data_IF_636828899099
#
_entry.id   IF_636828899099
#
_cell.length_a   1.000
_cell.length_b   1.000
_cell.length_c   1.000
_cell.angle_alpha   90.00
_cell.angle_beta   90.00
_cell.angle_gamma   90.00
#
_symmetry.space_group_name_H-M   'P 1'
#
loop_
_entity.id
_entity.type
_entity.pdbx_description
1 polymer ?
#
# COMPACT_ATOMS: atom_id res chain seq x y z
N UNK A 1 12.40 35.31 -3.15
CA UNK A 1 11.78 35.33 -4.61
C UNK A 1 10.74 34.28 -4.74
N UNK A 2 10.36 33.78 -3.79
CA UNK A 2 9.44 32.25 -4.27
C UNK A 2 7.75 32.68 -3.17
N UNK A 3 7.66 33.82 -2.61
CA UNK A 3 6.70 34.22 -2.34
C UNK A 3 5.83 34.93 -3.17
N UNK A 4 6.54 35.70 -4.58
CA UNK A 4 5.69 36.41 -5.23
C UNK A 4 4.91 35.73 -6.36
N UNK A 5 5.29 34.47 -7.01
CA UNK A 5 4.59 33.55 -7.75
C UNK A 5 3.74 32.97 -6.82
N UNK A 6 3.20 32.45 -5.41
CA UNK A 6 2.06 32.03 -5.01
C UNK A 6 1.12 33.00 -5.44
N UNK A 7 1.45 34.72 -4.88
CA UNK A 7 0.70 35.78 -4.51
C UNK A 7 -0.03 35.85 -6.02
N UNK A 8 0.50 35.45 -7.49
CA UNK A 8 -0.15 35.73 -8.57
C UNK A 8 -0.62 34.72 -9.06
N UNK A 9 -0.32 33.49 -8.74
CA UNK A 9 -1.40 32.83 -8.48
C UNK A 9 -2.72 32.23 -7.98
N UNK A 10 -2.70 32.98 -6.68
CA UNK A 10 -3.65 33.45 -5.94
C UNK A 10 -4.90 34.52 -6.52
N UNK A 11 -4.53 35.13 -7.04
CA UNK A 11 -4.82 36.53 -7.36
C UNK A 11 -5.43 35.64 -8.74
N UNK A 12 -5.28 34.94 -9.78
CA UNK A 12 -5.99 34.62 -10.72
C UNK A 12 -6.78 33.55 -11.06
N UNK A 13 -6.64 32.61 -9.60
CA UNK A 13 -7.88 31.74 -9.29
C UNK A 13 -7.86 31.90 -7.72
N UNK A 14 -9.05 32.22 -7.49
CA UNK A 14 -9.26 31.97 -5.64
C UNK A 14 -9.59 30.46 -5.90
N UNK A 15 -8.98 30.05 -5.05
CA UNK A 15 -9.19 28.65 -4.78
C UNK A 15 -10.29 28.09 -3.74
N UNK A 16 -11.54 28.06 -3.33
CA UNK A 16 -12.18 27.49 -2.65
C UNK A 16 -11.81 26.29 -1.98
N UNK A 17 -11.78 26.36 -0.56
CA UNK A 17 -11.40 24.85 0.45
C UNK A 17 -12.84 23.87 -0.69
N UNK A 18 -12.00 23.04 -1.48
CA UNK A 18 -13.06 21.46 -1.82
C UNK A 18 -14.13 21.23 -0.98
N UNK A 19 -13.47 21.08 0.47
CA UNK A 19 -14.67 20.33 1.53
C UNK A 19 -15.95 21.11 1.46
N UNK A 20 -15.69 22.38 1.61
CA UNK A 20 -17.29 23.41 2.39
C UNK A 20 -17.18 24.21 1.33
N UNK A 21 -16.60 24.83 0.30
CA UNK A 21 -16.75 26.24 -0.64
C UNK A 21 -16.19 27.49 0.02
N UNK A 22 -15.50 27.44 1.62
CA UNK A 22 -14.90 28.87 1.97
C UNK A 22 -14.01 29.00 1.05
N UNK A 23 -14.48 30.33 1.04
CA UNK A 23 -13.49 31.42 -0.04
C UNK A 23 -11.93 31.24 0.32
N UNK A 24 -11.20 31.51 -0.61
CA UNK A 24 -9.42 31.92 -0.66
C UNK A 24 -8.63 30.62 0.14
N UNK A 25 -9.60 29.98 0.50
CA UNK A 25 -8.17 28.72 1.38
C UNK A 25 -8.52 27.56 0.62
N UNK A 26 -7.11 26.98 0.39
CA UNK A 26 -7.12 26.19 -0.53
C UNK A 26 -7.56 24.60 0.75
N UNK A 27 -7.88 24.49 2.12
CA UNK A 27 -8.44 23.92 2.47
C UNK A 27 -8.54 24.49 4.04
N UNK A 28 -9.94 24.40 4.43
CA UNK A 28 -10.12 25.01 5.61
C UNK A 28 -9.74 24.47 7.17
N UNK A 29 -9.82 24.96 8.28
CA UNK A 29 -9.10 24.36 9.48
C UNK A 29 -10.52 22.97 9.76
N UNK A 30 -11.93 23.40 9.70
CA UNK A 30 -13.25 22.33 9.81
C UNK A 30 -12.68 21.39 8.88
N UNK A 31 -12.98 21.41 7.36
CA UNK A 31 -12.48 20.34 6.54
C UNK A 31 -10.81 19.48 7.10
N UNK A 32 -9.94 20.18 7.59
CA UNK A 32 -8.74 19.68 8.36
C UNK A 32 -8.86 18.88 9.27
N UNK A 33 -9.74 19.51 10.27
CA UNK A 33 -10.16 18.71 11.45
C UNK A 33 -10.83 17.79 10.69
N UNK A 34 -12.07 17.86 10.06
CA UNK A 34 -13.02 16.38 9.72
C UNK A 34 -11.45 15.31 9.11
N UNK A 35 -11.04 15.46 8.33
CA UNK A 35 -9.98 14.39 8.01
C UNK A 35 -8.72 13.92 8.98
N UNK A 36 -7.75 14.97 9.75
CA UNK A 36 -7.03 14.70 10.68
C UNK A 36 -7.34 14.91 11.89
N UNK A 37 -7.97 15.12 12.53
CA UNK A 37 -8.47 15.83 13.55
C UNK A 37 -9.01 14.48 14.70
N UNK A 38 -9.56 13.31 14.54
CA UNK A 38 -10.00 11.84 14.90
C UNK A 38 -8.72 11.27 15.25
N UNK A 39 -8.40 10.52 16.07
CA UNK A 39 -7.81 9.16 16.19
C UNK A 39 -8.19 8.06 15.08
N UNK A 40 -6.92 7.30 14.21
CA UNK A 40 -7.75 6.67 12.95
C UNK A 40 -7.87 5.56 13.85
N UNK A 41 -8.84 4.62 12.98
CA UNK A 41 -9.42 3.50 14.19
C UNK A 41 -9.16 2.32 12.99
N UNK A 42 -8.56 0.78 13.54
CA UNK A 42 -9.20 0.00 12.52
C UNK A 42 -11.08 -0.44 12.01
N UNK A 43 -11.25 -0.18 10.98
CA UNK A 43 -12.49 -0.92 10.51
C UNK A 43 -12.43 -2.25 9.69
N UNK A 44 -13.67 -2.29 9.67
CA UNK A 44 -14.27 -3.32 8.97
C UNK A 44 -15.19 -3.68 7.96
N UNK A 45 -15.45 -3.67 6.54
CA UNK A 45 -16.70 -3.90 6.03
C UNK A 45 -17.46 -4.90 6.42
N UNK A 46 -18.55 -4.60 5.68
CA UNK A 46 -19.54 -5.96 6.11
C UNK A 46 -20.42 -6.34 4.62
N UNK A 47 -20.44 -7.63 4.46
CA UNK A 47 -19.25 -8.51 4.33
C UNK A 47 -17.61 -8.35 3.97
N UNK A 48 -17.24 -8.74 5.27
CA UNK A 48 -15.54 -9.00 5.50
C UNK A 48 -14.94 -9.79 4.12
N UNK A 49 -14.14 -8.85 2.97
CA UNK A 49 -13.72 -9.92 2.03
C UNK A 49 -12.11 -10.88 2.81
N UNK A 50 -12.40 -12.25 1.66
CA UNK A 50 -11.38 -13.16 2.61
C UNK A 50 -9.87 -12.74 2.32
N UNK A 51 -8.94 -12.82 3.20
CA UNK A 51 -7.92 -12.21 3.14
C UNK A 51 -7.96 -10.73 3.17
N UNK A 52 -8.32 -9.76 3.63
CA UNK A 52 -8.40 -8.53 3.80
C UNK A 52 -7.42 -8.67 5.24
N UNK A 53 -6.44 -8.07 5.06
CA UNK A 53 -5.45 -7.44 6.37
C UNK A 53 -6.15 -6.47 7.51
N UNK A 54 -5.80 -6.45 8.33
CA UNK A 54 -6.26 -5.58 9.55
C UNK A 54 -6.41 -3.86 8.69
N UNK A 55 -7.36 -3.26 8.72
CA UNK A 55 -7.67 -2.44 8.08
C UNK A 55 -7.36 -0.93 8.76
N UNK A 56 -6.99 0.41 9.23
CA UNK A 56 -7.25 1.40 9.86
C UNK A 56 -7.29 2.87 8.87
N UNK A 57 -8.60 3.27 9.30
CA UNK A 57 -8.65 4.70 8.63
C UNK A 57 -8.86 5.86 9.70
N UNK A 58 -8.01 6.85 8.44
CA UNK A 58 -8.34 8.01 9.20
C UNK A 58 -9.27 8.55 9.54
N UNK A 59 -10.52 8.84 8.37
CA UNK A 59 -11.87 8.90 8.69
C UNK A 59 -13.02 8.68 8.28
N UNK A 60 -13.96 8.59 8.63
CA UNK A 60 -15.47 8.11 7.96
C UNK A 60 -15.43 9.08 6.72
N UNK A 61 -15.93 8.54 5.55
CA UNK A 61 -16.15 9.05 4.41
C UNK A 61 -17.74 9.56 3.83
N UNK A 62 -17.54 10.71 4.00
CA UNK A 62 -18.84 11.65 4.23
C UNK A 62 -18.60 12.92 4.22
N UNK A 63 -19.49 13.95 3.73
CA UNK A 63 -19.14 15.57 3.61
C UNK A 63 -17.97 15.82 2.97
N UNK A 64 -17.09 16.70 3.88
CA UNK A 64 -15.99 17.33 3.71
C UNK A 64 -14.66 16.49 3.31
N UNK A 65 -15.10 15.14 3.82
CA UNK A 65 -13.58 14.66 3.18
C UNK A 65 -14.02 13.55 2.01
N UNK A 66 -14.95 13.22 1.79
CA UNK A 66 -15.50 13.01 0.26
C UNK A 66 -15.40 13.88 -0.55
N UNK A 67 -15.64 15.36 -0.23
CA UNK A 67 -15.62 16.01 -1.05
C UNK A 67 -14.13 16.64 -1.71
N UNK A 68 -12.83 16.66 -0.61
CA UNK A 68 -11.71 16.92 -0.42
C UNK A 68 -10.88 15.31 -1.08
N UNK A 69 -11.43 14.03 -0.77
CA UNK A 69 -10.92 13.30 -1.80
C UNK A 69 -11.08 13.08 -3.51
N UNK A 70 -12.41 13.76 -3.43
CA UNK A 70 -12.72 13.83 -4.78
C UNK A 70 -12.34 14.81 -5.44
N UNK A 71 -11.84 16.11 -5.00
CA UNK A 71 -11.39 17.10 -5.37
C UNK A 71 -10.00 16.84 -5.97
N UNK A 72 -9.22 15.75 -4.81
CA UNK A 72 -7.66 15.49 -5.18
C UNK A 72 -7.74 14.30 -6.35
N UNK A 73 -8.53 13.78 -6.31
CA UNK A 73 -8.53 12.43 -7.38
C UNK A 73 -9.42 12.96 -8.48
N UNK A 74 -10.31 13.49 -8.61
CA UNK A 74 -10.75 14.27 -10.14
C UNK A 74 -10.60 15.17 -10.39
N UNK A 75 -10.16 16.53 -9.64
CA UNK A 75 -9.84 17.54 -10.23
C UNK A 75 -8.33 17.83 -9.93
N UNK A 76 -7.98 17.27 -9.78
CA UNK A 76 -6.41 17.43 -9.89
C UNK A 76 -5.67 18.44 -8.76
N UNK A 77 -6.57 18.77 -7.50
CA UNK A 77 -6.36 19.35 -6.26
C UNK A 77 -4.83 19.04 -5.81
N UNK A 78 -4.08 19.06 -6.82
CA UNK A 78 -2.56 17.90 -6.07
C UNK A 78 -2.16 18.69 -4.87
N UNK A 79 -1.94 19.94 -4.22
CA UNK A 79 -1.57 20.44 -2.56
C UNK A 79 -2.60 19.77 -1.92
N UNK A 80 -4.04 19.43 -1.90
CA UNK A 80 -4.42 18.41 -0.87
C UNK A 80 -3.57 17.02 -0.57
N UNK A 81 -2.39 16.13 -1.34
CA UNK A 81 -1.56 15.25 -1.37
C UNK A 81 -1.28 14.97 0.42
N UNK A 82 -0.59 16.88 0.65
CA UNK A 82 0.11 16.51 2.12
C UNK A 82 -0.88 16.82 2.95
N UNK A 83 -2.05 17.01 3.18
CA UNK A 83 -3.21 16.82 4.08
C UNK A 83 -4.17 15.16 3.84
N UNK A 84 -4.13 14.77 2.31
CA UNK A 84 -4.42 13.72 2.87
C UNK A 84 -3.31 12.68 3.44
N UNK A 85 -1.80 12.76 3.00
CA UNK A 85 -0.97 12.45 3.46
C UNK A 85 -0.35 12.28 4.82
N UNK A 86 -1.06 13.25 5.63
CA UNK A 86 -0.66 13.54 7.02
C UNK A 86 -2.42 12.38 7.82
N UNK A 87 -3.02 12.48 6.95
CA UNK A 87 -4.43 11.65 7.37
C UNK A 87 -3.82 10.19 7.44
N UNK A 88 -3.01 9.61 6.04
CA UNK A 88 -2.85 8.30 5.72
C UNK A 88 -1.83 8.20 6.66
N UNK A 89 -0.55 9.18 7.10
CA UNK A 89 0.08 8.52 8.04
C UNK A 89 -0.16 8.49 9.31
N UNK A 90 -1.02 9.33 10.19
CA UNK A 90 -1.79 8.56 11.15
C UNK A 90 -2.45 7.72 10.89
N UNK A 91 -3.11 6.88 10.22
CA UNK A 91 -3.89 5.29 9.88
C UNK A 91 -2.48 4.63 9.66
N UNK A 92 -1.53 4.84 9.19
CA UNK A 92 -0.05 3.93 9.56
C UNK A 92 -0.46 3.41 10.59
N UNK A 93 0.74 4.56 11.41
CA UNK A 93 1.27 4.60 12.70
C UNK A 93 0.04 3.89 13.54
N UNK A 94 -1.52 4.16 13.36
CA UNK A 94 -2.69 3.50 14.29
C UNK A 94 -2.05 1.72 13.34
N UNK A 95 -2.25 1.50 12.40
CA UNK A 95 -1.82 0.09 11.82
C UNK A 95 -0.80 -0.49 12.76
N UNK A 96 0.56 -0.31 12.55
CA UNK A 96 1.50 -0.59 13.32
C UNK A 96 1.44 -0.62 14.44
N UNK A 97 0.85 0.22 15.48
CA UNK A 97 0.71 0.64 16.79
C UNK A 97 -0.20 -1.24 17.17
N UNK A 98 -1.00 -1.02 16.11
CA UNK A 98 -2.17 -2.51 16.45
C UNK A 98 -1.43 -3.59 15.92
N UNK A 99 -0.66 -3.88 15.36
CA UNK A 99 -0.20 -4.93 15.02
C UNK A 99 0.90 -5.66 16.58
N UNK A 100 0.68 -4.93 17.32
CA UNK A 100 2.08 -5.46 18.55
C UNK A 100 3.24 -4.96 18.12
N UNK A 101 3.79 -3.77 18.02
CA UNK A 101 5.07 -3.20 17.49
C UNK A 101 5.61 -4.02 17.49
N UNK A 102 6.56 -3.32 16.37
CA UNK A 102 7.81 -2.22 16.27
C UNK A 102 8.96 -2.90 16.89
N UNK A 103 9.44 -4.18 16.31
CA UNK A 103 11.11 -4.22 15.97
C UNK A 103 11.16 -3.19 15.37
N UNK A 104 12.34 -2.30 15.16
CA UNK A 104 12.88 -1.01 14.18
C UNK A 104 12.77 -1.33 13.00
N UNK A 105 12.46 -2.28 12.28
CA UNK A 105 12.89 -2.96 10.58
C UNK A 105 11.70 -1.54 9.79
N UNK A 106 12.51 -1.36 8.81
CA UNK A 106 12.23 -1.04 7.61
C UNK A 106 10.60 -1.52 7.16
N UNK A 107 9.93 -0.03 7.29
CA UNK A 107 8.57 -0.05 6.81
C UNK A 107 8.32 0.00 5.30
N UNK A 108 7.43 -0.54 4.52
CA UNK A 108 7.27 -0.74 3.05
C UNK A 108 5.71 -0.32 3.28
N UNK A 109 4.95 1.40 2.65
CA UNK A 109 4.27 1.56 2.01
C UNK A 109 3.72 0.68 0.16
N UNK A 110 3.03 0.27 0.17
CA UNK A 110 2.77 -0.13 -1.17
C UNK A 110 1.46 0.36 -1.48
N UNK A 111 0.88 1.51 -2.30
CA UNK A 111 0.07 2.24 -2.68
C UNK A 111 -1.10 0.95 -3.99
N UNK A 112 -2.32 1.19 -3.91
CA UNK A 112 -2.67 0.43 -4.29
C UNK A 112 -3.10 1.05 -5.62
N UNK A 113 -3.14 0.72 -6.82
CA UNK A 113 -2.20 1.26 -8.44
C UNK A 113 -3.95 1.87 -9.16
N UNK A 114 -3.81 3.13 -9.05
CA UNK A 114 -5.09 3.53 -9.71
C UNK A 114 -5.29 2.90 -11.33
N UNK A 115 -5.97 2.54 -12.36
CA UNK A 115 -6.81 2.40 -13.50
C UNK A 115 -5.46 2.89 -14.40
N UNK A 116 -4.70 2.68 -14.84
CA UNK A 116 -3.85 3.02 -15.83
C UNK A 116 -4.71 4.20 -16.95
N UNK A 117 -5.57 3.98 -17.74
CA UNK A 117 -6.32 4.99 -18.46
C UNK A 117 -6.48 6.03 -17.29
N UNK A 118 -7.26 6.40 -16.29
CA UNK A 118 -7.32 6.89 -14.64
C UNK A 118 -6.35 7.94 -15.02
N UNK A 119 -4.91 7.23 -14.49
CA UNK A 119 -3.81 7.95 -14.43
C UNK A 119 -3.33 8.75 -15.75
N UNK A 120 -3.42 8.36 -16.92
CA UNK A 120 -3.40 8.87 -17.87
C UNK A 120 -3.50 10.33 -18.08
N UNK A 121 -5.32 10.17 -18.21
CA UNK A 121 -6.08 11.36 -18.21
C UNK A 121 -5.80 12.13 -17.34
N UNK A 122 -5.33 11.86 -15.92
CA UNK A 122 -5.45 12.83 -14.67
C UNK A 122 -4.11 13.46 -14.62
N UNK A 123 -2.89 12.66 -15.43
CA UNK A 123 -1.48 13.14 -15.23
C UNK A 123 -1.12 12.88 -13.96
N UNK A 124 -1.42 11.82 -13.07
CA UNK A 124 -1.24 11.80 -12.09
C UNK A 124 -1.65 10.52 -10.93
N UNK A 125 -1.36 9.44 -10.86
CA UNK A 125 -1.62 8.86 -9.43
C UNK A 125 -1.59 9.54 -8.12
N UNK A 126 -3.09 9.47 -7.40
CA UNK A 126 -3.39 10.26 -6.06
C UNK A 126 -2.92 9.69 -4.96
N UNK A 127 -3.25 8.23 -4.80
CA UNK A 127 -2.68 7.08 -4.08
C UNK A 127 -1.44 7.22 -3.68
N UNK A 128 -0.93 7.24 -4.63
CA UNK A 128 0.79 7.12 -4.97
C UNK A 128 1.31 8.02 -4.29
N UNK A 129 0.87 9.72 -4.60
CA UNK A 129 0.88 10.90 -3.95
C UNK A 129 0.83 10.80 -2.43
N UNK A 130 -0.24 10.59 -2.12
CA UNK A 130 -0.70 10.71 -0.93
C UNK A 130 0.47 9.48 0.37
N UNK A 131 0.72 8.94 -0.27
CA UNK A 131 1.61 7.97 -0.18
C UNK A 131 2.91 8.00 0.03
N UNK A 132 3.58 8.82 -0.58
CA UNK A 132 4.46 10.07 -1.04
C UNK A 132 5.03 10.63 -0.02
N UNK A 133 4.00 10.86 0.14
CA UNK A 133 3.21 12.54 1.46
C UNK A 133 3.51 12.06 3.42
N UNK A 134 2.79 11.36 2.86
CA UNK A 134 2.49 10.27 4.07
C UNK A 134 4.02 9.21 4.49
N UNK A 135 4.57 8.92 4.10
CA UNK A 135 5.88 8.22 4.07
C UNK A 135 7.22 9.46 4.79
N UNK A 136 6.86 11.16 3.82
CA UNK A 136 7.67 11.97 4.54
C UNK A 136 7.20 12.65 5.69
N UNK A 137 6.03 12.37 6.02
CA UNK A 137 5.82 12.92 7.84
C UNK A 137 6.19 11.55 8.31
N UNK A 138 6.09 10.69 7.70
CA UNK A 138 6.48 9.35 9.03
C UNK A 138 7.98 9.43 9.42
N UNK A 139 8.47 9.58 8.14
CA UNK A 139 10.17 9.42 7.94
C UNK A 139 10.63 11.06 9.27
N UNK A 140 10.08 12.02 8.83
CA UNK A 140 9.89 13.17 10.11
C UNK A 140 9.67 12.81 11.29
N UNK A 141 8.91 12.16 11.35
CA UNK A 141 8.77 11.22 13.22
C UNK A 141 9.61 9.81 13.74
N UNK A 142 10.75 9.56 12.50
CA UNK A 142 11.93 8.99 12.99
C UNK A 142 11.28 7.39 12.23
N UNK A 143 10.35 7.15 11.63
CA UNK A 143 10.07 5.93 11.17
C UNK A 143 10.65 5.73 9.55
N UNK A 144 11.82 4.75 10.27
CA UNK A 144 12.06 3.64 8.81
C UNK A 144 11.19 3.68 7.44
N UNK A 145 10.49 4.26 6.72
CA UNK A 145 9.73 4.31 5.90
C UNK A 145 9.66 4.40 4.42
N UNK A 146 9.32 3.77 3.23
CA UNK A 146 9.43 3.64 2.20
C UNK A 146 8.42 3.74 1.44
N UNK A 147 8.27 3.73 -0.12
CA UNK A 147 6.61 3.83 -0.68
C UNK A 147 7.35 2.79 -2.46
N UNK A 148 6.58 1.81 -1.87
CA UNK A 148 7.04 0.87 -3.36
C UNK A 148 5.92 0.80 -3.81
N UNK A 149 6.08 0.97 -5.15
CA UNK A 149 4.78 1.21 -6.77
C UNK A 149 5.11 -0.26 -7.01
N UNK A 150 4.90 -1.57 -6.32
CA UNK A 150 5.46 -3.06 -6.89
C UNK A 150 3.78 -3.41 -7.66
N UNK A 151 2.42 -2.99 -7.44
CA UNK A 151 1.35 -3.70 -7.69
C UNK A 151 0.92 -2.90 -9.15
N UNK A 152 0.73 -3.68 -10.20
CA UNK A 152 0.25 -3.66 -11.37
C UNK A 152 -1.24 -4.19 -11.37
N UNK A 153 -1.79 -3.39 -12.52
CA UNK A 153 -3.14 -4.65 -13.18
C UNK A 153 -2.14 -5.09 -13.79
N UNK A 154 -3.07 -6.59 -13.95
CA UNK A 154 -2.70 -7.58 -15.01
C UNK A 154 -3.87 -7.54 -15.93
N UNK A 155 -5.14 -6.92 -15.57
CA UNK A 155 -5.81 -6.75 -16.95
C UNK A 155 -6.62 -5.92 -16.45
N UNK A 156 -7.50 -5.56 -17.40
CA UNK A 156 -8.54 -4.32 -17.34
C UNK A 156 -9.76 -4.65 -16.16
N UNK A 157 -9.92 -3.58 -15.53
CA UNK A 157 -11.05 -3.80 -14.37
C UNK A 157 -11.97 -2.99 -14.66
N UNK A 158 -12.98 -3.39 -15.18
CA UNK A 158 -14.34 -2.91 -15.08
C UNK A 158 -14.47 -1.92 -14.21
N UNK A 159 -15.73 -0.29 -14.79
CA UNK A 159 -15.51 0.34 -13.98
C UNK A 159 -16.44 -0.17 -12.96
N UNK A 160 -16.06 0.15 -11.40
CA UNK A 160 -16.83 -0.36 -10.71
C UNK A 160 -18.09 0.28 -10.14
N UNK A 161 -18.40 1.52 -10.86
CA UNK A 161 -19.75 2.49 -10.23
C UNK A 161 -21.01 2.02 -10.48
N UNK A 162 -21.39 1.29 -9.42
CA UNK A 162 -23.04 0.56 -9.85
C UNK A 162 -22.99 -0.56 -9.12
N UNK A 163 -21.61 -1.27 -9.34
CA UNK A 163 -21.30 -2.94 -8.86
C UNK A 163 -21.43 -2.76 -7.00
N UNK A 164 -22.37 -4.22 -6.80
CA UNK A 164 -22.75 -4.11 -5.59
C UNK A 164 -21.06 -4.93 -4.91
N UNK A 165 -20.89 -5.20 -3.55
CA UNK A 165 -20.03 -5.71 -2.83
C UNK A 165 -19.30 -7.08 -3.37
N UNK A 166 -20.35 -8.19 -4.04
CA UNK A 166 -19.90 -8.97 -4.14
C UNK A 166 -19.29 -9.42 -5.58
N UNK A 167 -19.81 -8.35 -6.67
CA UNK A 167 -19.30 -8.02 -8.02
C UNK A 167 -18.48 -7.51 -8.05
N UNK A 168 -17.81 -5.90 -6.86
CA UNK A 168 -16.63 -6.10 -7.03
C UNK A 168 -15.84 -6.81 -6.16
N UNK A 169 -15.43 -7.85 -5.54
CA UNK A 169 -14.61 -8.44 -4.96
C UNK A 169 -14.34 -9.36 -6.36
N UNK A 170 -15.48 -10.14 -7.06
CA UNK A 170 -15.30 -10.68 -8.32
C UNK A 170 -14.29 -10.34 -9.20
N UNK A 171 -15.11 -9.07 -10.04
CA UNK A 171 -14.32 -8.05 -10.56
C UNK A 171 -12.97 -7.63 -10.58
N UNK A 172 -12.45 -7.67 -9.01
CA UNK A 172 -10.71 -7.68 -8.72
C UNK A 172 -10.21 -8.70 -8.38
N UNK A 173 -10.94 -9.27 -8.54
CA UNK A 173 -10.41 -10.71 -8.30
C UNK A 173 -9.35 -11.28 -9.19
N UNK A 174 -7.87 -11.70 -8.92
CA UNK A 174 -6.63 -11.77 -10.01
C UNK A 174 -6.12 -10.60 -10.86
N UNK A 175 -7.25 -9.20 -10.24
CA UNK A 175 -6.62 -8.19 -11.07
C UNK A 175 -5.26 -7.52 -10.82
N UNK A 176 -4.41 -7.76 -9.74
CA UNK A 176 -3.41 -7.27 -9.47
C UNK A 176 -2.27 -8.73 -9.41
N UNK A 177 -1.22 -8.04 -9.64
CA UNK A 177 0.05 -9.18 -9.58
C UNK A 177 1.09 -8.02 -9.14
N UNK A 178 2.25 -9.01 -8.76
CA UNK A 178 3.27 -8.12 -8.06
C UNK A 178 4.41 -7.81 -9.71
N UNK A 179 5.43 -6.26 -9.80
CA UNK A 179 5.99 -6.29 -10.82
C UNK A 179 6.87 -7.59 -10.78
N UNK A 180 7.69 -8.11 -11.96
CA UNK A 180 8.57 -8.83 -11.72
C UNK A 180 9.87 -8.39 -11.39
N UNK A 181 10.74 -9.17 -10.21
CA UNK A 181 11.65 -8.97 -9.82
C UNK A 181 11.40 -7.93 -8.12
N UNK A 182 10.33 -7.46 -8.24
CA UNK A 182 9.93 -6.73 -6.86
C UNK A 182 10.14 -7.63 -5.60
N UNK A 183 9.86 -8.80 -5.47
CA UNK A 183 10.32 -9.46 -4.48
C UNK A 183 11.41 -9.34 -3.57
N UNK A 184 12.64 -9.66 -4.28
CA UNK A 184 13.79 -9.30 -3.54
C UNK A 184 13.57 -7.69 -2.52
N UNK A 185 12.98 -6.75 -2.66
CA UNK A 185 12.53 -5.57 -2.24
C UNK A 185 12.00 -5.92 -1.15
N UNK A 186 10.77 -6.01 -1.32
CA UNK A 186 9.51 -6.90 -0.45
C UNK A 186 9.89 -7.36 0.94
N UNK A 187 10.92 -8.27 0.78
CA UNK A 187 11.68 -9.24 1.69
C UNK A 187 12.26 -8.72 2.29
N UNK A 188 13.03 -7.76 2.48
CA UNK A 188 13.36 -6.72 2.98
C UNK A 188 12.90 -6.11 3.74
N UNK A 189 11.51 -5.90 4.22
CA UNK A 189 11.05 -5.02 4.75
C UNK A 189 10.34 -5.86 6.32
N UNK A 190 10.01 -5.25 7.32
CA UNK A 190 9.85 -5.94 8.51
C UNK A 190 8.21 -5.70 8.66
N UNK A 191 7.64 -4.70 7.50
CA UNK A 191 6.70 -4.92 7.51
C UNK A 191 6.02 -3.84 6.31
N UNK A 192 4.65 -4.33 5.47
CA UNK A 192 4.42 -4.07 4.40
C UNK A 192 3.04 -3.55 4.60
N UNK A 193 2.97 -2.16 4.35
CA UNK A 193 1.40 -1.64 4.91
C UNK A 193 0.23 -1.25 3.65
N UNK A 194 -0.43 -1.73 2.96
CA UNK A 194 -1.18 -1.81 1.68
C UNK A 194 -1.68 -0.31 1.79
N UNK A 195 -1.82 0.14 1.03
CA UNK A 195 -2.60 1.99 1.37
C UNK A 195 -2.98 2.50 -0.01
N UNK A 196 -4.00 2.97 0.68
CA UNK A 196 -5.03 3.20 -0.53
C UNK A 196 -6.02 4.49 -0.30
N UNK A 197 -6.29 5.73 -1.16
CA UNK A 197 -7.42 6.78 -0.52
C UNK A 197 -8.53 6.36 -0.35
N UNK A 198 -9.44 5.48 -0.24
CA UNK A 198 -10.81 5.05 0.41
C UNK A 198 -11.16 3.70 0.32
N UNK A 199 -11.62 2.89 1.66
CA UNK A 199 -12.07 1.71 1.49
C UNK A 199 -13.73 1.62 1.47
N UNK A 200 -14.43 1.49 0.40
CA UNK A 200 -15.82 0.82 0.33
C UNK A 200 -16.11 -0.74 0.94
N UNK A 201 -15.89 -1.58 0.33
CA UNK A 201 -15.82 -3.29 0.23
C UNK A 201 -14.67 -3.65 1.11
N UNK A 202 -13.20 -2.88 1.21
CA UNK A 202 -12.32 -4.07 0.94
C UNK A 202 -11.63 -4.51 -0.35
N UNK A 203 -12.55 -5.12 -1.14
CA UNK A 203 -12.00 -6.07 -2.04
C UNK A 203 -10.93 -5.67 -2.88
N UNK A 204 -10.32 -3.94 -3.19
CA UNK A 204 -9.19 -3.40 -3.53
C UNK A 204 -7.61 -3.70 -2.96
N UNK A 205 -8.13 -3.88 -1.01
CA UNK A 205 -7.42 -4.21 -0.44
C UNK A 205 -6.72 -5.54 -0.27
N UNK A 206 -8.18 -6.72 -0.26
CA UNK A 206 -7.72 -8.10 -0.05
C UNK A 206 -6.56 -8.59 -1.39
N UNK A 207 -7.38 -7.88 -2.50
CA UNK A 207 -6.54 -7.89 -4.00
C UNK A 207 -5.14 -7.65 -3.65
N UNK A 208 -4.58 -6.80 -3.28
CA UNK A 208 -3.78 -6.25 -3.17
C UNK A 208 -2.77 -7.02 -2.12
N UNK A 209 -3.11 -7.38 -1.07
CA UNK A 209 -2.74 -8.43 -0.15
C UNK A 209 -2.35 -9.59 -0.58
N UNK A 210 -3.53 -10.15 -1.25
CA UNK A 210 -3.41 -11.51 -2.22
C UNK A 210 -1.85 -11.70 -3.00
N UNK A 211 -1.88 -10.80 -4.14
CA UNK A 211 -0.93 -10.56 -4.93
C UNK A 211 0.71 -10.29 -4.25
N UNK A 212 0.73 -9.85 -2.86
CA UNK A 212 1.88 -9.27 -2.54
C UNK A 212 1.79 -10.88 -1.30
N UNK A 213 1.15 -11.43 -0.99
CA UNK A 213 1.58 -13.03 0.00
C UNK A 213 2.10 -13.68 -1.66
N UNK A 214 1.50 -13.94 -2.50
CA UNK A 214 1.85 -14.74 -3.44
C UNK A 214 3.59 -14.28 -3.60
N UNK A 215 4.04 -13.47 -3.62
CA UNK A 215 5.58 -13.32 -3.74
C UNK A 215 6.49 -13.62 -2.27
N UNK A 216 5.88 -12.98 -1.27
CA UNK A 216 6.10 -13.00 0.23
C UNK A 216 6.36 -14.90 0.43
N UNK A 217 5.89 -15.90 -0.03
CA UNK A 217 6.00 -16.86 0.47
C UNK A 217 4.70 -17.42 1.49
N UNK A 218 4.38 -16.36 1.76
CA UNK A 218 3.11 -16.99 3.33
C UNK A 218 1.47 -17.11 2.04
N UNK A 219 1.86 -18.62 2.09
CA UNK A 219 0.79 -19.41 1.67
C UNK A 219 -0.24 -19.36 3.08
N UNK A 220 -1.16 -18.61 2.84
CA UNK A 220 -2.00 -18.68 3.91
C UNK A 220 -2.53 -20.19 4.50
N UNK A 221 -2.42 -21.17 5.33
CA UNK A 221 -3.20 -22.11 5.82
C UNK A 221 -4.47 -22.42 5.27
N UNK A 222 -4.87 -22.78 4.45
CA UNK A 222 -6.31 -23.01 3.57
C UNK A 222 -6.92 -23.32 2.42
N UNK A 223 -5.75 -23.82 1.66
CA UNK A 223 -6.42 -24.88 0.18
C UNK A 223 -4.98 -25.85 0.38
N UNK A 224 -5.14 -26.96 1.09
CA UNK A 224 -4.86 -28.19 0.32
C UNK A 224 -6.41 -29.06 0.46
N UNK A 225 -6.59 -28.98 -0.85
CA UNK A 225 -6.96 -30.14 -1.82
C UNK A 225 -7.47 -29.84 -3.38
N UNK A 226 -6.60 -30.31 -4.02
CA UNK A 226 -6.91 -31.14 -5.45
C UNK A 226 -5.20 -30.14 -6.25
N UNK A 227 -4.65 -31.49 -6.11
CA UNK A 227 -4.28 -32.26 -7.35
C UNK A 227 -3.31 -33.31 -7.10
N UNK A 228 -4.39 -34.25 -6.97
CA UNK A 228 -3.88 -35.97 -7.21
C UNK A 228 -4.51 -36.17 -8.57
N UNK A 229 -3.42 -36.63 -9.54
CA UNK A 229 -3.30 -37.53 -10.62
C UNK A 229 -2.79 -37.19 -11.52
N UNK A 230 -2.02 -37.41 -11.96
CA UNK A 230 -1.08 -38.06 -13.30
C UNK A 230 0.41 -38.58 -13.69
N UNK A 231 0.24 -39.60 -12.80
CA UNK A 231 2.20 -40.26 -13.32
C UNK A 231 1.95 -40.45 -14.48
N UNK A 232 3.17 -40.53 -15.26
CA UNK A 232 3.29 -41.29 -16.37
C UNK A 232 5.46 -41.26 -15.92
N UNK A 233 6.23 -42.34 -15.63
CA UNK A 233 7.26 -43.09 -16.48
C UNK A 233 8.17 -42.48 -17.44
N UNK A 234 9.62 -42.73 -16.88
CA UNK A 234 9.97 -43.52 -17.17
C UNK A 234 11.81 -42.90 -17.65
N UNK A 235 12.85 -43.33 -17.20
CA UNK A 235 14.05 -43.61 -18.23
C UNK A 235 14.92 -42.94 -17.21
N UNK A 236 16.18 -43.66 -16.50
CA UNK A 236 17.88 -43.67 -16.19
C UNK A 236 18.28 -43.26 -17.85
N UNK A 237 19.18 -42.63 -17.35
CA UNK A 237 21.10 -42.93 -17.51
C UNK A 237 21.84 -42.49 -17.00
N UNK A 238 23.00 -43.08 -16.99
CA UNK A 238 24.21 -43.08 -15.94
C UNK A 238 25.35 -42.15 -16.46
N UNK A 239 26.01 -41.81 -16.31
CA UNK A 239 27.30 -41.87 -16.54
C UNK A 239 28.17 -40.50 -15.82
N UNK A 240 28.96 -40.50 -14.25
CA UNK A 240 30.20 -41.18 -14.51
C UNK A 240 31.58 -40.58 -14.98
N UNK A 241 32.08 -39.58 -14.02
CA UNK A 241 33.45 -39.56 -14.01
C UNK A 241 33.74 -37.99 -14.76
N UNK A 242 34.62 -37.12 -13.91
CA UNK A 242 36.47 -37.80 -13.40
C UNK A 242 36.95 -36.43 -12.58
N UNK A 243 37.65 -36.56 -11.71
CA UNK A 243 38.75 -35.69 -10.62
C UNK A 243 39.98 -35.12 -11.54
N UNK A 244 40.08 -34.41 -11.40
CA UNK A 244 41.72 -33.63 -11.02
C UNK A 244 41.73 -32.02 -10.58
N UNK A 245 42.29 -31.70 -9.01
CA UNK A 245 43.59 -32.47 -8.56
C UNK A 245 44.58 -30.97 -9.01
N UNK A 246 44.38 -30.17 -8.04
CA UNK A 246 45.36 -29.08 -7.65
C UNK A 246 47.14 -28.04 -8.31
N UNK A 247 47.49 -27.61 -7.97
CA UNK A 247 47.36 -26.49 -6.52
C UNK A 247 47.54 -25.16 -6.76
N UNK A 248 47.73 -24.17 -4.96
CA UNK A 248 47.77 -23.12 -4.76
C UNK A 248 49.02 -22.37 -5.31
N UNK A 249 48.56 -21.44 -4.93
CA UNK A 249 49.32 -20.28 -4.76
C UNK A 249 49.17 -18.94 -3.81
N UNK A 250 49.41 -18.69 -2.90
CA UNK A 250 49.29 -17.64 -2.23
C UNK A 250 50.26 -16.14 -1.97
N UNK A 251 49.11 -14.80 -2.16
CA UNK A 251 49.91 -14.03 -1.85
C UNK A 251 48.79 -12.80 -1.64
N UNK A 252 48.70 -12.11 -0.10
CA UNK A 252 47.78 -11.45 0.50
C UNK A 252 48.16 -9.60 -0.50
N UNK A 253 47.27 -9.40 0.09
CA UNK A 253 47.03 -8.03 0.51
C UNK A 253 45.70 -7.37 1.08
N UNK A 254 45.47 -6.72 1.79
CA UNK A 254 44.55 -6.65 3.04
C UNK A 254 44.15 -5.07 2.23
N UNK A 255 42.59 -5.65 2.10
CA UNK A 255 41.98 -4.03 2.35
C UNK A 255 40.60 -4.58 2.54
N UNK A 256 39.84 -4.09 3.93
CA UNK A 256 39.03 -4.60 4.67
C UNK A 256 37.53 -4.32 4.13
N UNK A 257 37.15 -5.15 3.15
CA UNK A 257 35.74 -5.06 2.84
C UNK A 257 34.94 -5.80 4.27
N UNK A 258 33.87 -4.30 4.70
CA UNK A 258 33.17 -4.34 5.46
C UNK A 258 32.18 -5.65 4.92
N UNK A 259 32.20 -6.81 5.42
CA UNK A 259 31.47 -7.90 4.84
C UNK A 259 30.15 -7.62 5.10
N UNK A 260 28.97 -6.82 4.68
CA UNK A 260 27.36 -7.09 5.06
C UNK A 260 27.03 -8.66 5.37
N UNK A 261 27.14 -8.68 6.62
CA UNK A 261 26.43 -10.16 7.31
C UNK A 261 25.38 -10.18 6.46
N UNK A 262 25.19 -11.52 5.92
CA UNK A 262 23.87 -12.00 5.24
C UNK A 262 22.98 -12.27 6.32
N UNK A 263 21.63 -11.66 6.46
CA UNK A 263 20.83 -12.20 7.53
C UNK A 263 20.35 -13.77 7.11
N UNK A 264 20.17 -14.39 8.87
CA UNK A 264 20.29 -15.84 7.71
C UNK A 264 18.78 -16.00 7.01
N UNK A 265 18.18 -17.11 6.65
CA UNK A 265 17.19 -17.34 5.45
C UNK A 265 16.04 -17.53 6.39
N UNK A 266 16.04 -17.43 7.88
CA UNK A 266 14.94 -17.88 8.21
C UNK A 266 13.82 -17.25 9.27
N UNK A 267 13.86 -15.67 8.83
CA UNK A 267 12.46 -14.58 9.11
C UNK A 267 12.05 -14.50 7.47
N UNK A 268 11.51 -15.20 7.31
CA UNK A 268 9.86 -14.92 6.36
C UNK A 268 8.98 -14.02 6.82
N UNK A 269 8.43 -13.51 6.26
CA UNK A 269 7.02 -12.39 7.31
C UNK A 269 6.39 -13.27 7.36
N UNK A 270 5.98 -13.39 8.74
CA UNK A 270 4.28 -14.01 9.16
C UNK A 270 3.45 -13.61 7.95
N UNK A 271 2.04 -14.07 8.36
CA UNK A 271 0.99 -13.39 7.79
C UNK A 271 0.36 -12.49 8.25
N UNK A 272 0.88 -11.94 9.53
CA UNK A 272 0.63 -10.49 10.27
C UNK A 272 1.37 -9.50 9.83
N UNK A 273 2.45 -9.62 8.87
CA UNK A 273 3.23 -8.50 8.06
C UNK A 273 2.78 -8.11 7.22
N UNK A 274 1.33 -7.93 6.81
CA UNK A 274 1.07 -7.22 6.18
C UNK A 274 -0.53 -6.73 6.47
N UNK A 275 -0.32 -5.09 6.68
CA UNK A 275 -1.17 -4.45 7.23
C UNK A 275 -2.26 -3.30 5.86
N UNK A 276 -3.10 -2.61 6.05
CA UNK A 276 -3.69 -1.59 5.31
C UNK A 276 -4.06 -0.73 5.93
N UNK A 277 -3.98 0.42 5.74
CA UNK A 277 -4.47 2.04 6.17
C UNK A 277 -4.89 2.81 4.84
N UNK A 278 -6.10 3.71 4.87
CA UNK A 278 -6.46 4.23 4.21
C UNK A 278 -6.95 5.82 4.75
N UNK A 279 -6.87 6.41 3.89
CA UNK A 279 -7.27 8.29 4.55
C UNK A 279 -9.05 7.83 4.63
N UNK A 280 -9.56 7.21 3.91
CA UNK A 280 -10.98 7.06 4.60
C UNK A 280 -11.52 5.77 4.58
N UNK A 281 -12.99 5.27 4.70
CA UNK A 281 -13.45 4.20 5.03
C UNK A 281 -14.97 4.54 4.92
N UNK A 282 -16.06 3.72 4.48
CA UNK A 282 -17.58 3.59 4.42
C UNK A 282 -18.02 3.96 5.98
N UNK A 283 -18.47 4.85 6.22
CA UNK A 283 -19.37 5.27 7.80
C UNK A 283 -19.44 3.60 8.30
N UNK A 284 -20.21 2.62 7.69
CA UNK A 284 -20.79 1.56 8.48
C UNK A 284 -19.84 0.27 8.92
N UNK A 285 -18.42 0.90 8.18
CA UNK A 285 -17.21 0.12 8.72
C UNK A 285 -16.75 0.77 9.90
N UNK A 286 -16.67 1.99 10.26
CA UNK A 286 -16.68 2.17 12.15
C UNK A 286 -17.57 1.92 12.83
N UNK A 287 -18.70 1.75 12.35
CA UNK A 287 -19.74 0.92 13.58
C UNK A 287 -19.56 -0.49 14.01
N UNK A 288 -18.99 -1.11 13.36
CA UNK A 288 -18.59 -3.08 13.85
C UNK A 288 -17.97 -2.61 14.96
N UNK A 289 -17.33 -1.87 15.21
CA UNK A 289 -16.07 -1.83 16.22
C UNK A 289 -16.42 -1.02 17.34
N UNK A 290 -17.87 -0.98 17.58
CA UNK A 290 -18.69 -0.04 19.09
C UNK A 290 -18.86 -1.27 19.77
N UNK A 291 -18.83 -2.57 20.23
CA UNK A 291 -18.87 -3.56 20.93
C UNK A 291 -17.71 -4.58 21.56
#
# INVERSE_FOLDING_TARGET
MRGWWRDLTDLVLPVDCPGCGTPRVALCAGCRSALCGASPRRVRPDPQPRGLPAVHAAAPYGGAVRAVLLAHKERGALPLAEVLGEALAGAVRAALRGAGQVGGGPVLLVPVPSARRAVRARGHDPVRRSALAAAGRLRRAGLPVSVLSVLRQRRAVEDQAGLNSRERQINLSGALEVAPGAGRLLRGAARIVVVDDLMTTGASLAEAARALRGVCGVHGVGDERRSTTAGVTGAQVAAERQRDNRPSCDRGDGRGRRTRKALPASEMPRSDTILAAVVAASPVSFEINRN
#
